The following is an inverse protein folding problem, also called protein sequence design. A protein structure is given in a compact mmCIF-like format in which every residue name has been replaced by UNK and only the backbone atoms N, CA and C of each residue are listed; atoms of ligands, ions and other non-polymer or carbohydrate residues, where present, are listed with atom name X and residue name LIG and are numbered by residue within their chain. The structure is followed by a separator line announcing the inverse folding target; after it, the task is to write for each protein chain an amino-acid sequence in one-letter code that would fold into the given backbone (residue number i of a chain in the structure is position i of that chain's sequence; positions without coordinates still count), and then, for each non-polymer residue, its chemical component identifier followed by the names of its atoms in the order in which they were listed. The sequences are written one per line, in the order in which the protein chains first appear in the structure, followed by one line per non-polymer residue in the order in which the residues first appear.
data_IF_215031563387
#
_entry.id   IF_215031563387
#
_cell.length_a   1.000
_cell.length_b   1.000
_cell.length_c   1.000
_cell.angle_alpha   90.00
_cell.angle_beta   90.00
_cell.angle_gamma   90.00
#
_symmetry.space_group_name_H-M   'P 1'
#
loop_
_entity.id
_entity.type
_entity.pdbx_description
1 polymer ?
#
# COMPACT_ATOMS: atom_id res chain seq x y z
N UNK A 1 -14.54 2.65 -21.06
CA UNK A 1 -13.38 3.19 -21.69
C UNK A 1 -12.75 3.95 -20.55
N UNK A 2 -13.56 5.20 -20.23
CA UNK A 2 -13.13 5.92 -18.62
C UNK A 2 -13.04 5.19 -17.56
N UNK A 3 -13.93 4.11 -16.71
CA UNK A 3 -13.76 3.27 -16.27
C UNK A 3 -12.46 2.70 -16.15
N UNK A 4 -12.51 1.75 -17.07
CA UNK A 4 -11.24 0.95 -17.86
C UNK A 4 -10.03 1.39 -17.66
N UNK A 5 -9.72 2.46 -18.13
CA UNK A 5 -8.59 3.61 -18.08
C UNK A 5 -8.32 3.91 -16.37
N UNK A 6 -9.39 4.04 -15.56
CA UNK A 6 -9.11 4.39 -14.28
C UNK A 6 -8.84 3.12 -13.63
N UNK A 7 -9.54 2.32 -14.02
CA UNK A 7 -8.99 0.90 -13.56
C UNK A 7 -7.50 0.03 -13.47
N UNK A 8 -7.18 0.48 -14.86
CA UNK A 8 -5.54 0.47 -15.21
C UNK A 8 -4.45 1.32 -14.18
N UNK A 9 -4.64 2.42 -13.87
CA UNK A 9 -4.01 3.42 -13.28
C UNK A 9 -3.66 4.17 -13.61
N UNK A 10 -4.03 4.69 -15.62
CA UNK A 10 -3.46 5.69 -15.79
C UNK A 10 -4.54 6.97 -15.42
N UNK A 11 -3.84 8.29 -16.19
CA UNK A 11 -4.22 9.46 -15.87
C UNK A 11 -5.70 9.78 -16.07
N UNK A 12 -6.66 8.89 -16.98
CA UNK A 12 -7.49 9.07 -17.59
C UNK A 12 -7.25 8.99 -19.03
N UNK A 13 -8.52 9.79 -20.05
CA UNK A 13 -8.65 9.70 -20.82
C UNK A 13 -8.62 11.03 -21.72
N UNK A 14 -8.33 10.92 -23.17
CA UNK A 14 -7.89 11.98 -23.96
C UNK A 14 -8.67 12.07 -25.16
N UNK A 15 -10.13 12.47 -25.36
CA UNK A 15 -10.84 12.03 -26.50
C UNK A 15 -10.44 13.61 -27.30
N UNK A 16 -9.91 12.87 -28.60
CA UNK A 16 -9.97 13.95 -29.74
C UNK A 16 -10.69 13.40 -31.01
N UNK A 17 -11.55 14.64 -31.33
CA UNK A 17 -12.18 14.74 -32.83
C UNK A 17 -11.51 13.82 -33.97
N UNK A 18 -12.12 13.19 -33.98
CA UNK A 18 -11.61 12.13 -35.44
C UNK A 18 -11.69 13.02 -37.28
N UNK A 19 -12.66 14.08 -37.12
CA UNK A 19 -12.38 14.90 -38.87
C UNK A 19 -11.66 16.24 -37.89
N UNK A 20 -11.16 16.58 -36.86
CA UNK A 20 -10.39 17.62 -36.77
C UNK A 20 -8.56 17.36 -37.13
N UNK A 21 -8.72 18.76 -38.21
CA UNK A 21 -6.91 19.23 -38.42
C UNK A 21 -5.93 19.32 -37.06
N UNK A 22 -4.58 18.96 -36.83
CA UNK A 22 -4.27 19.50 -35.74
C UNK A 22 -3.73 21.20 -36.01
N UNK A 23 -4.06 21.22 -34.76
CA UNK A 23 -3.69 22.95 -34.71
C UNK A 23 -3.09 23.31 -33.34
N UNK A 24 -1.91 24.37 -33.48
CA UNK A 24 -1.06 24.93 -32.69
C UNK A 24 -2.08 25.41 -31.41
N UNK A 25 -1.97 25.63 -30.37
CA UNK A 25 -2.42 26.67 -29.38
C UNK A 25 -3.90 25.83 -28.66
N UNK A 26 -5.05 26.72 -28.07
CA UNK A 26 -6.05 26.24 -27.35
C UNK A 26 -6.96 25.84 -28.27
N UNK A 27 -7.58 24.35 -28.48
CA UNK A 27 -8.78 24.24 -29.38
C UNK A 27 -9.67 23.47 -28.76
N UNK A 28 -11.02 23.11 -28.85
CA UNK A 28 -12.16 22.50 -28.76
C UNK A 28 -12.01 20.76 -29.15
N UNK A 29 -10.82 20.57 -29.92
CA UNK A 29 -11.25 19.43 -31.02
C UNK A 29 -10.58 18.05 -29.96
N UNK A 30 -10.06 18.58 -29.05
CA UNK A 30 -9.42 17.43 -28.02
C UNK A 30 -10.32 17.85 -26.60
N UNK A 31 -10.93 16.74 -25.71
CA UNK A 31 -11.49 16.84 -24.45
C UNK A 31 -10.69 16.06 -23.58
N UNK A 32 -9.68 16.69 -22.72
CA UNK A 32 -9.24 15.89 -21.25
C UNK A 32 -10.01 15.31 -20.41
N UNK A 33 -10.24 14.28 -19.46
CA UNK A 33 -11.08 13.35 -18.57
C UNK A 33 -9.73 12.93 -17.75
N UNK A 34 -9.84 13.96 -16.89
CA UNK A 34 -8.43 12.85 -15.98
C UNK A 34 -9.83 11.57 -15.12
N UNK A 35 -9.05 10.48 -14.78
CA UNK A 35 -9.15 9.59 -13.61
C UNK A 35 -9.22 10.27 -12.21
N UNK A 36 -10.33 10.12 -11.86
CA UNK A 36 -10.40 10.71 -10.50
C UNK A 36 -10.49 9.79 -9.48
N UNK A 37 -9.15 9.90 -8.36
CA UNK A 37 -8.81 9.02 -7.42
C UNK A 37 -9.90 9.14 -6.14
N UNK A 38 -10.28 8.29 -5.74
CA UNK A 38 -10.87 7.72 -4.52
C UNK A 38 -10.67 7.55 -3.67
N UNK A 39 -10.85 7.85 -2.12
CA UNK A 39 -10.07 6.71 -1.43
C UNK A 39 -10.84 7.13 0.12
N UNK A 40 -10.80 6.38 1.05
CA UNK A 40 -11.04 6.44 2.45
C UNK A 40 -9.96 7.07 3.84
N UNK A 41 -10.43 8.33 4.15
CA UNK A 41 -9.75 9.41 5.07
C UNK A 41 -10.37 9.26 6.67
N UNK A 42 -9.99 9.07 7.78
CA UNK A 42 -10.23 9.43 8.89
C UNK A 42 -10.23 11.28 8.84
N UNK A 43 -11.36 11.30 9.36
CA UNK A 43 -12.15 12.75 9.96
C UNK A 43 -11.13 12.90 11.54
N UNK A 44 -9.97 13.70 11.23
CA UNK A 44 -9.49 13.99 12.22
C UNK A 44 -9.14 15.87 12.97
N UNK A 45 -9.71 16.22 12.21
CA UNK A 45 -10.89 17.84 12.69
C UNK A 45 -11.26 17.93 12.01
N UNK A 46 -11.62 19.43 12.46
CA UNK A 46 -12.85 20.67 11.24
C UNK A 46 -12.19 22.09 11.72
N UNK A 47 -12.80 22.89 10.68
CA UNK A 47 -12.51 24.02 10.72
C UNK A 47 -14.02 24.75 11.41
N UNK A 48 -14.20 26.23 11.19
CA UNK A 48 -15.45 26.70 10.95
C UNK A 48 -15.51 27.81 10.13
N UNK A 49 -16.24 28.53 9.66
CA UNK A 49 -16.10 29.58 8.69
C UNK A 49 -17.44 30.64 9.37
N UNK A 50 -17.72 31.63 9.51
CA UNK A 50 -18.72 32.52 9.84
C UNK A 50 -19.24 32.42 8.03
N UNK A 51 -18.75 32.76 6.71
CA UNK A 51 -19.44 33.06 5.81
C UNK A 51 -20.03 31.42 5.13
N UNK A 52 -19.52 29.99 5.25
CA UNK A 52 -20.30 28.78 5.63
C UNK A 52 -21.30 28.81 6.47
N UNK A 53 -21.11 29.96 7.14
CA UNK A 53 -22.76 29.50 8.28
C UNK A 53 -22.42 27.97 9.25
N UNK A 54 -20.85 27.92 9.71
CA UNK A 54 -20.79 26.57 10.22
C UNK A 54 -19.34 25.30 9.68
N UNK A 55 -19.61 24.44 9.55
CA UNK A 55 -18.20 23.55 8.35
C UNK A 55 -18.07 24.17 7.60
N UNK A 56 -16.54 24.83 7.73
CA UNK A 56 -15.69 25.38 6.65
C UNK A 56 -14.72 23.76 5.81
N UNK A 57 -14.26 23.20 6.70
CA UNK A 57 -13.82 22.14 5.82
C UNK A 57 -13.18 21.22 7.30
N UNK A 58 -13.05 20.16 6.86
CA UNK A 58 -12.76 18.75 7.08
C UNK A 58 -11.28 18.46 7.10
N UNK A 59 -10.69 18.44 8.62
CA UNK A 59 -9.10 17.85 8.63
C UNK A 59 -8.85 16.15 8.42
N UNK A 60 -8.33 15.75 6.92
CA UNK A 60 -8.22 13.91 7.04
C UNK A 60 -6.97 13.74 7.16
N UNK A 61 -6.95 12.64 7.53
CA UNK A 61 -6.09 11.89 8.21
C UNK A 61 -5.72 10.54 7.90
N UNK A 62 -4.97 9.52 7.87
CA UNK A 62 -4.59 8.53 8.02
C UNK A 62 -3.84 7.66 8.45
N UNK A 63 -4.36 6.31 9.45
CA UNK A 63 -3.16 5.92 9.85
C UNK A 63 -2.23 4.92 9.16
N UNK A 64 -0.51 5.16 9.68
CA UNK A 64 0.78 4.58 9.19
C UNK A 64 1.24 3.95 9.99
N UNK A 65 1.67 2.81 10.12
CA UNK A 65 2.53 2.26 11.05
C UNK A 65 1.82 2.43 12.64
N UNK A 66 0.62 2.40 12.61
CA UNK A 66 0.05 2.61 13.79
C UNK A 66 -0.08 4.39 14.46
N UNK A 67 0.57 5.09 13.75
CA UNK A 67 0.06 6.60 14.07
C UNK A 67 -0.65 7.29 13.26
N UNK A 68 -0.98 8.22 13.10
CA UNK A 68 -2.21 9.01 12.42
C UNK A 68 -1.63 9.95 11.81
N UNK A 69 -1.58 10.58 10.71
CA UNK A 69 -1.05 10.87 9.67
C UNK A 69 -1.80 12.32 9.03
N UNK A 70 -1.92 13.47 9.50
CA UNK A 70 -2.18 14.10 8.47
C UNK A 70 -2.32 14.08 6.96
N UNK A 71 -3.73 14.08 5.98
CA UNK A 71 -3.20 14.27 4.82
C UNK A 71 -4.16 15.33 3.88
N UNK A 72 -5.10 15.93 4.64
CA UNK A 72 -5.29 17.65 4.40
C UNK A 72 -6.42 17.92 4.77
N UNK A 73 -7.19 19.14 4.17
CA UNK A 73 -8.34 19.67 4.41
C UNK A 73 -9.15 19.53 3.23
N UNK A 74 -10.16 19.12 3.46
CA UNK A 74 -11.21 19.05 2.25
C UNK A 74 -12.44 19.78 3.01
N UNK A 75 -13.15 20.85 2.02
CA UNK A 75 -13.89 22.23 2.36
C UNK A 75 -14.85 22.15 1.42
N UNK A 76 -15.11 21.23 0.35
CA UNK A 76 -16.32 21.08 -0.57
C UNK A 76 -16.92 19.63 -0.76
N UNK A 77 -17.74 19.60 -1.00
CA UNK A 77 -18.42 17.99 -1.31
C UNK A 77 -19.61 17.79 -0.33
N UNK A 78 -19.75 19.09 0.40
CA UNK A 78 -20.99 18.36 1.97
C UNK A 78 -22.06 20.07 1.09
N UNK A 79 -23.59 19.55 1.32
CA UNK A 79 -24.46 20.66 1.03
C UNK A 79 -24.65 21.18 2.90
N UNK A 80 -25.77 22.31 2.44
CA UNK A 80 -25.62 22.65 4.20
C UNK A 80 -26.32 22.06 5.34
N UNK A 81 -26.99 21.00 5.22
CA UNK A 81 -28.16 19.70 6.25
C UNK A 81 -26.73 19.11 6.72
N UNK A 82 -26.01 18.55 5.24
CA UNK A 82 -24.72 17.93 5.59
C UNK A 82 -23.98 18.45 6.35
N UNK A 83 -23.62 19.74 6.23
CA UNK A 83 -22.21 20.36 6.86
C UNK A 83 -22.73 20.32 8.46
N UNK A 84 -24.23 21.07 8.86
CA UNK A 84 -25.33 20.73 9.82
C UNK A 84 -24.86 19.43 10.72
N UNK A 85 -24.90 18.28 10.01
CA UNK A 85 -24.93 17.18 11.03
C UNK A 85 -23.65 16.59 11.27
N UNK A 86 -22.60 16.82 10.35
CA UNK A 86 -21.40 16.75 10.84
C UNK A 86 -20.84 17.14 11.56
N UNK A 87 -20.69 18.85 11.59
CA UNK A 87 -20.52 19.73 13.01
C UNK A 87 -21.07 19.23 14.33
N UNK A 88 -21.99 18.95 14.40
CA UNK A 88 -22.94 18.00 15.74
C UNK A 88 -22.52 16.91 15.79
N UNK A 89 -22.04 16.27 14.95
CA UNK A 89 -21.41 14.83 15.34
C UNK A 89 -19.75 15.37 15.61
N UNK A 90 -19.28 16.05 15.14
CA UNK A 90 -17.68 16.32 15.25
C UNK A 90 -17.84 16.89 16.32
N UNK A 91 -18.14 18.14 17.43
CA UNK A 91 -18.29 18.60 17.97
C UNK A 91 -18.27 17.66 19.37
N UNK A 92 -18.68 16.88 19.56
CA UNK A 92 -19.16 15.61 20.56
C UNK A 92 -17.71 15.17 20.54
N UNK A 93 -17.12 14.90 19.68
CA UNK A 93 -15.63 13.99 19.59
C UNK A 93 -14.29 14.89 20.23
N UNK A 94 -14.67 16.33 20.23
CA UNK A 94 -13.27 17.22 20.51
C UNK A 94 -12.64 17.02 21.97
N UNK A 95 -13.12 16.48 22.90
CA UNK A 95 -12.56 16.30 24.49
C UNK A 95 -11.87 14.91 24.01
N UNK A 96 -10.27 15.64 24.72
CA UNK A 96 -9.03 14.91 24.62
C UNK A 96 -8.58 14.16 22.94
N UNK A 97 -8.85 15.06 21.94
CA UNK A 97 -8.17 14.79 20.72
C UNK A 97 -6.73 15.51 21.02
N UNK A 98 -6.13 14.90 20.32
CA UNK A 98 -5.08 15.18 19.82
C UNK A 98 -4.59 15.51 18.25
N UNK A 99 -3.84 16.40 17.77
CA UNK A 99 -3.48 16.85 16.30
C UNK A 99 -2.70 15.55 16.10
N UNK A 100 -2.77 14.84 14.33
CA UNK A 100 -2.30 13.94 13.60
C UNK A 100 -0.40 14.49 13.95
N UNK A 101 0.00 13.54 13.55
CA UNK A 101 1.38 13.91 12.64
C UNK A 101 1.79 14.69 11.51
N UNK A 102 2.53 14.77 11.31
CA UNK A 102 2.83 16.03 10.29
C UNK A 102 2.30 17.07 9.76
N UNK A 103 1.13 17.78 10.86
CA UNK A 103 0.51 19.14 10.52
C UNK A 103 1.28 20.43 10.94
N UNK A 104 0.97 21.20 9.63
CA UNK A 104 1.44 22.47 8.88
C UNK A 104 0.80 23.46 10.25
N UNK A 105 1.91 24.38 11.04
CA UNK A 105 1.65 25.04 12.17
C UNK A 105 0.33 26.23 12.01
N UNK A 106 0.28 26.32 10.83
CA UNK A 106 -1.07 27.12 10.24
C UNK A 106 -2.41 26.51 10.31
N UNK A 107 -2.31 25.33 10.32
CA UNK A 107 -3.71 24.51 10.30
C UNK A 107 -3.60 24.53 11.49
N UNK A 108 -2.51 23.73 12.64
CA UNK A 108 -2.06 23.13 13.70
C UNK A 108 -3.37 24.35 14.25
N UNK A 109 -3.31 25.43 14.56
CA UNK A 109 -3.71 26.64 15.36
C UNK A 109 -5.98 26.85 14.64
N UNK A 110 -6.09 26.66 13.19
CA UNK A 110 -7.15 26.67 12.59
C UNK A 110 -8.22 25.81 12.91
N UNK A 111 -7.62 24.15 13.44
CA UNK A 111 -8.22 23.54 13.80
C UNK A 111 -8.68 23.02 14.63
N UNK A 112 -10.14 22.65 14.88
CA UNK A 112 -10.50 21.79 16.08
C UNK A 112 -10.19 20.57 16.03
N UNK A 113 -9.11 19.84 16.54
CA UNK A 113 -9.06 18.25 16.49
C UNK A 113 -10.31 17.74 17.12
N UNK A 114 -10.60 16.75 16.67
CA UNK A 114 -11.81 15.34 17.28
C UNK A 114 -10.86 13.80 17.26
N UNK A 115 -11.22 12.99 18.33
CA UNK A 115 -11.17 11.57 17.88
C UNK A 115 -11.12 10.70 16.70
N UNK A 116 -10.53 10.19 16.50
CA UNK A 116 -10.64 9.56 15.01
C UNK A 116 -11.47 7.71 14.92
N UNK A 117 -12.94 8.81 15.35
CA UNK A 117 -13.68 8.06 15.05
C UNK A 117 -14.86 7.87 13.50
N UNK A 118 -14.28 9.01 13.30
CA UNK A 118 -15.31 8.73 12.03
C UNK A 118 -14.61 8.75 10.50
N UNK A 119 -14.69 8.35 9.87
CA UNK A 119 -14.46 8.04 7.84
C UNK A 119 -14.95 8.79 7.24
N UNK A 120 -14.40 9.51 6.28
CA UNK A 120 -15.33 10.15 5.15
C UNK A 120 -14.45 9.57 3.61
N UNK A 121 -15.29 8.83 2.37
CA UNK A 121 -14.92 8.72 1.37
C UNK A 121 -14.78 10.24 0.94
N UNK A 122 -13.39 10.43 0.44
CA UNK A 122 -13.31 11.18 -0.31
C UNK A 122 -12.53 10.96 -1.69
N UNK A 123 -12.88 12.07 -2.78
CA UNK A 123 -12.40 11.86 -4.28
C UNK A 123 -11.37 13.38 -4.35
N UNK A 124 -10.46 13.00 -4.95
CA UNK A 124 -9.18 14.05 -4.90
C UNK A 124 -8.52 13.82 -6.37
N UNK A 125 -7.65 14.92 -6.74
CA UNK A 125 -6.64 14.89 -8.11
C UNK A 125 -5.83 13.81 -7.74
N UNK A 126 -4.58 14.55 -6.88
CA UNK A 126 -3.40 13.74 -6.64
C UNK A 126 -3.15 13.64 -5.31
N UNK A 127 -1.61 12.69 -4.60
CA UNK A 127 -1.24 12.76 -3.58
C UNK A 127 0.15 13.82 -3.85
N UNK A 128 0.85 14.38 -2.52
CA UNK A 128 1.76 15.67 -2.96
C UNK A 128 2.70 14.13 -2.34
N UNK A 129 4.25 14.56 -2.01
CA UNK A 129 5.20 13.39 -1.48
C UNK A 129 5.36 13.24 -0.55
N UNK A 130 4.76 14.19 0.22
CA UNK A 130 3.85 13.81 1.85
C UNK A 130 2.73 13.00 1.98
N UNK A 131 2.39 12.52 0.61
CA UNK A 131 0.95 11.68 0.69
C UNK A 131 -0.21 12.44 1.38
N UNK A 132 -0.24 14.05 1.16
CA UNK A 132 -1.05 14.73 1.40
C UNK A 132 -2.38 14.96 0.10
N UNK A 133 -3.74 14.67 0.19
CA UNK A 133 -4.31 15.19 -0.83
C UNK A 133 -4.71 16.25 -1.38
N UNK A 134 -4.61 16.64 -3.16
CA UNK A 134 -4.85 18.05 -3.32
C UNK A 134 -6.40 17.95 -3.94
N UNK A 135 -6.59 18.92 -4.21
CA UNK A 135 -8.56 19.25 -4.92
C UNK A 135 -9.43 18.14 -3.99
N UNK A 136 -9.23 18.13 -2.90
CA UNK A 136 -10.30 16.85 -1.87
C UNK A 136 -11.56 17.37 -2.11
N UNK A 137 -12.29 16.26 -2.36
CA UNK A 137 -14.08 17.13 -2.59
C UNK A 137 -14.68 15.76 -1.75
N UNK A 138 -15.38 15.60 -0.92
CA UNK A 138 -16.04 15.15 0.32
C UNK A 138 -17.11 14.25 -0.67
N UNK A 139 -17.52 12.99 -0.33
CA UNK A 139 -18.42 12.11 -0.99
C UNK A 139 -19.15 11.24 0.05
N UNK A 140 -19.22 11.60 1.46
CA UNK A 140 -20.13 10.80 2.27
C UNK A 140 -19.20 9.87 3.65
N UNK A 141 -20.06 9.91 4.46
CA UNK A 141 -18.99 9.78 5.52
C UNK A 141 -19.33 7.94 5.13
N UNK A 142 -18.42 7.31 5.93
CA UNK A 142 -18.05 5.70 6.24
C UNK A 142 -18.64 4.93 7.01
N UNK A 143 -19.69 4.66 7.09
CA UNK A 143 -19.94 3.69 8.40
C UNK A 143 -19.04 2.81 9.33
N UNK A 144 -19.36 3.08 10.53
CA UNK A 144 -18.19 2.76 11.74
C UNK A 144 -17.95 1.43 12.02
N UNK A 145 -18.91 0.70 10.94
CA UNK A 145 -18.28 -1.26 10.91
C UNK A 145 -17.07 -0.65 10.60
N UNK A 146 -16.20 0.14 9.66
CA UNK A 146 -14.72 -0.01 9.82
C UNK A 146 -13.77 0.63 10.07
N UNK A 147 -14.06 0.53 11.99
CA UNK A 147 -12.88 0.54 12.73
C UNK A 147 -12.46 -0.67 12.54
N UNK A 148 -11.74 -0.89 10.98
CA UNK A 148 -10.42 -1.68 10.68
C UNK A 148 -9.32 -1.20 10.83
N UNK A 149 -8.51 -0.99 11.91
CA UNK A 149 -6.80 -1.35 11.65
C UNK A 149 -7.53 -2.56 10.56
N UNK A 150 -6.74 -2.48 9.74
CA UNK A 150 -7.21 -3.08 8.17
C UNK A 150 -7.51 -4.39 8.91
N UNK A 151 -8.66 -4.95 8.85
CA UNK A 151 -9.04 -5.99 9.68
C UNK A 151 -7.86 -7.16 9.43
N UNK A 152 -6.83 -7.74 10.23
CA UNK A 152 -5.66 -8.31 9.77
C UNK A 152 -6.14 -9.36 8.91
N UNK A 153 -5.89 -8.88 7.57
CA UNK A 153 -6.24 -9.81 6.81
C UNK A 153 -6.83 -10.70 7.04
N UNK A 154 -7.22 -12.38 7.16
CA UNK A 154 -7.50 -13.03 7.65
C UNK A 154 -6.48 -13.87 6.69
N UNK A 155 -5.14 -13.57 7.11
CA UNK A 155 -3.69 -14.01 6.06
C UNK A 155 -4.04 -15.97 5.81
N UNK A 156 -4.24 -15.65 5.41
CA UNK A 156 -4.28 -17.45 4.94
C UNK A 156 -2.57 -17.89 5.00
N UNK A 157 -2.68 -18.40 7.19
CA UNK A 157 -1.60 -18.88 7.34
C UNK A 157 -0.77 -19.88 5.92
N UNK A 158 -0.26 -19.83 5.56
CA UNK A 158 0.57 -20.78 4.36
C UNK A 158 1.68 -22.13 5.08
N UNK A 159 2.14 -21.05 6.16
CA UNK A 159 2.84 -21.99 7.15
C UNK A 159 2.67 -22.28 8.51
N UNK A 160 2.50 -23.80 8.44
CA UNK A 160 1.96 -24.35 9.93
C UNK A 160 2.51 -24.57 10.67
N UNK A 161 2.80 -24.95 12.01
CA UNK A 161 4.22 -25.35 12.85
C UNK A 161 4.09 -26.72 12.56
N UNK A 162 3.34 -27.58 11.51
CA UNK A 162 4.02 -28.87 10.90
C UNK A 162 4.93 -28.80 10.12
N UNK A 163 4.50 -27.77 9.50
CA UNK A 163 5.64 -27.57 8.30
C UNK A 163 6.92 -27.38 8.50
N UNK A 164 7.09 -26.44 9.46
CA UNK A 164 8.25 -25.88 10.39
C UNK A 164 8.34 -26.95 10.84
N UNK A 165 8.36 -27.76 11.88
CA UNK A 165 8.75 -28.80 12.29
C UNK A 165 8.94 -30.04 11.91
N UNK A 166 8.84 -29.90 10.47
CA UNK A 166 9.77 -31.24 9.28
C UNK A 166 11.05 -30.12 8.46
N UNK A 167 11.28 -29.00 8.81
CA UNK A 167 11.98 -28.37 8.21
C UNK A 167 13.62 -28.59 9.21
N UNK A 168 14.65 -29.18 8.66
CA UNK A 168 16.00 -29.19 9.54
C UNK A 168 17.02 -27.98 9.21
N UNK A 169 17.32 -27.31 10.61
CA UNK A 169 17.98 -26.75 9.78
C UNK A 169 19.72 -27.08 10.33
N UNK A 170 20.61 -27.41 9.66
CA UNK A 170 22.30 -27.84 9.66
C UNK A 170 22.98 -26.65 10.39
N UNK A 171 23.82 -26.99 11.46
CA UNK A 171 24.52 -25.91 12.21
C UNK A 171 23.64 -24.61 12.34
N UNK A 172 22.47 -24.47 13.02
CA UNK A 172 21.77 -23.58 13.28
C UNK A 172 22.37 -22.21 13.97
N UNK A 173 23.72 -22.23 14.74
CA UNK A 173 24.33 -21.55 15.30
C UNK A 173 25.45 -20.78 14.20
N UNK A 174 25.77 -21.36 13.56
CA UNK A 174 26.25 -20.36 12.60
C UNK A 174 26.35 -19.15 12.32
N UNK A 175 27.32 -18.38 12.12
CA UNK A 175 26.78 -16.95 11.65
C UNK A 175 27.36 -16.88 10.20
N UNK A 176 26.47 -15.96 9.77
CA UNK A 176 26.11 -15.59 8.42
C UNK A 176 26.62 -14.05 8.22
N UNK A 177 27.35 -13.56 7.37
CA UNK A 177 27.79 -12.30 7.46
C UNK A 177 28.35 -11.87 7.86
N UNK A 178 29.35 -12.32 8.53
CA UNK A 178 30.92 -12.30 9.59
C UNK A 178 30.09 -12.79 10.83
N UNK A 179 31.33 -12.29 11.69
CA UNK A 179 31.70 -12.66 13.08
C UNK A 179 30.32 -12.53 14.06
N UNK A 180 29.70 -11.15 13.90
CA UNK A 180 28.62 -10.32 14.25
C UNK A 180 27.39 -10.37 13.65
N UNK A 181 27.76 -10.97 12.66
CA UNK A 181 25.60 -11.40 11.96
C UNK A 181 24.65 -12.35 12.57
N UNK A 182 23.43 -12.24 11.76
CA UNK A 182 23.15 -13.45 12.62
C UNK A 182 23.16 -15.11 12.31
N UNK A 183 22.67 -15.47 13.27
CA UNK A 183 22.86 -17.29 12.96
C UNK A 183 21.98 -17.62 11.60
N UNK A 184 22.51 -18.91 11.38
CA UNK A 184 21.71 -19.68 10.01
C UNK A 184 20.05 -19.91 10.76
N UNK A 185 19.91 -20.06 12.20
CA UNK A 185 18.67 -20.28 12.57
C UNK A 185 17.92 -19.11 12.65
N UNK A 186 18.76 -17.88 13.31
CA UNK A 186 17.93 -16.50 12.64
C UNK A 186 17.11 -16.58 11.34
N UNK A 187 18.45 -16.24 10.21
CA UNK A 187 17.51 -16.72 8.99
C UNK A 187 16.18 -17.08 8.47
N UNK A 188 16.21 -18.68 9.05
CA UNK A 188 15.33 -19.23 8.52
C UNK A 188 14.05 -19.10 9.60
N UNK A 189 14.36 -18.92 11.15
CA UNK A 189 13.29 -18.17 11.58
C UNK A 189 12.97 -16.95 11.15
N UNK A 190 13.37 -16.14 10.63
CA UNK A 190 13.09 -14.54 10.25
C UNK A 190 12.08 -15.00 8.66
N UNK A 191 12.82 -15.90 7.99
CA UNK A 191 11.92 -16.31 6.44
C UNK A 191 10.68 -17.11 7.29
N UNK A 192 10.18 -18.00 7.93
CA UNK A 192 9.32 -18.38 8.62
C UNK A 192 8.28 -17.15 8.98
N UNK A 193 8.67 -15.76 9.49
CA UNK A 193 7.73 -15.01 10.00
C UNK A 193 7.07 -14.52 8.94
N UNK A 194 8.13 -14.00 7.93
CA UNK A 194 7.86 -13.46 6.85
C UNK A 194 7.26 -14.11 5.51
N UNK A 195 7.48 -16.01 5.44
CA UNK A 195 7.00 -16.43 4.40
C UNK A 195 5.46 -16.47 4.12
N UNK A 196 4.43 -16.38 4.90
CA UNK A 196 3.29 -15.99 5.01
C UNK A 196 3.30 -14.57 3.55
N UNK A 197 4.33 -13.65 3.93
CA UNK A 197 3.90 -12.37 2.62
C UNK A 197 4.76 -12.62 2.16
N UNK A 198 5.46 -13.83 1.47
CA UNK A 198 6.81 -13.89 0.63
C UNK A 198 6.19 -14.99 -0.50
N UNK A 199 5.70 -16.30 0.37
CA UNK A 199 4.88 -17.22 -0.44
C UNK A 199 3.91 -17.27 -1.86
N UNK A 200 3.14 -16.00 -0.91
CA UNK A 200 1.92 -16.18 -2.42
C UNK A 200 2.88 -15.79 -3.80
N UNK A 201 4.03 -14.73 -3.41
CA UNK A 201 4.30 -14.28 -5.05
C UNK A 201 5.42 -15.08 -5.39
N UNK A 202 5.54 -16.18 -4.89
CA UNK A 202 6.93 -17.03 -5.34
C UNK A 202 6.57 -18.81 -5.87
N UNK A 203 5.18 -18.86 -4.68
CA UNK A 203 5.07 -20.46 -5.40
C UNK A 203 4.30 -20.69 -6.51
N UNK A 204 4.85 -21.69 -7.69
CA UNK A 204 4.74 -22.42 -8.62
C UNK A 204 5.19 -21.12 -9.64
N UNK A 205 6.41 -20.60 -9.27
CA UNK A 205 7.05 -19.49 -10.02
C UNK A 205 8.68 -20.05 -10.56
N UNK A 206 9.17 -19.89 -11.24
CA UNK A 206 10.77 -19.78 -11.32
C UNK A 206 11.46 -18.59 -10.66
N UNK A 207 12.36 -18.76 -9.74
CA UNK A 207 12.90 -18.45 -8.78
C UNK A 207 14.21 -18.57 -8.92
N UNK A 208 15.54 -17.50 -8.87
CA UNK A 208 16.45 -17.42 -8.60
C UNK A 208 17.17 -17.14 -7.42
N UNK A 209 18.18 -18.16 -7.01
CA UNK A 209 18.66 -18.22 -5.51
C UNK A 209 19.89 -17.63 -5.50
N UNK A 210 19.85 -16.12 -4.73
CA UNK A 210 21.22 -15.56 -4.35
C UNK A 210 21.90 -16.52 -3.14
N UNK A 211 23.43 -16.69 -3.77
CA UNK A 211 24.20 -17.71 -2.51
C UNK A 211 25.45 -16.74 -3.01
N UNK A 212 25.94 -16.71 -1.66
CA UNK A 212 27.45 -16.54 -1.31
C UNK A 212 27.87 -17.30 -0.47
N UNK A 213 28.90 -18.61 -1.12
CA UNK A 213 29.15 -19.27 -0.62
C UNK A 213 29.95 -19.40 1.17
N UNK A 214 31.04 -18.21 0.48
CA UNK A 214 31.71 -17.32 1.90
C UNK A 214 31.04 -16.53 2.98
N UNK A 215 29.97 -16.85 2.71
CA UNK A 215 29.37 -15.16 3.28
C UNK A 215 29.33 -13.97 3.26
N UNK A 216 30.37 -13.94 1.99
CA UNK A 216 30.83 -12.03 1.79
C UNK A 216 30.24 -11.89 0.66
N UNK A 217 29.40 -10.52 0.27
CA UNK A 217 28.85 -9.67 -0.62
C UNK A 217 29.59 -10.05 -2.50
N UNK A 218 30.65 -10.13 -2.20
CA UNK A 218 31.65 -10.35 -3.26
C UNK A 218 31.87 -11.52 -4.28
N UNK A 219 31.64 -12.68 -3.02
CA UNK A 219 31.38 -14.25 -3.71
C UNK A 219 29.94 -14.41 -4.00
N UNK A 220 29.04 -13.35 -3.98
CA UNK A 220 27.77 -13.53 -3.99
C UNK A 220 27.09 -13.85 -5.74
N UNK A 221 26.44 -14.63 -5.86
CA UNK A 221 26.28 -14.85 -7.73
C UNK A 221 24.72 -15.25 -7.48
N UNK A 222 23.94 -15.25 -8.68
CA UNK A 222 23.13 -15.82 -8.95
C UNK A 222 22.85 -17.02 -9.57
N UNK A 223 22.03 -18.57 -9.36
CA UNK A 223 21.92 -19.49 -9.31
C UNK A 223 20.28 -19.62 -9.62
N UNK A 224 19.80 -19.96 -11.09
CA UNK A 224 19.38 -20.67 -11.77
C UNK A 224 18.68 -21.88 -12.27
N UNK A 225 19.97 -22.48 -12.35
CA UNK A 225 19.54 -24.05 -12.27
C UNK A 225 19.88 -24.85 -11.55
N UNK A 226 19.40 -25.86 -11.61
CA UNK A 226 19.55 -27.17 -10.29
C UNK A 226 21.00 -27.67 -10.58
N UNK A 227 21.74 -27.91 -9.63
CA UNK A 227 23.11 -29.03 -9.24
C UNK A 227 22.90 -29.84 -8.48
N UNK A 228 23.50 -30.85 -8.92
CA UNK A 228 24.27 -31.87 -7.89
C UNK A 228 24.24 -31.81 -6.10
N UNK A 229 23.49 -32.24 -5.48
CA UNK A 229 23.02 -32.10 -3.83
C UNK A 229 22.01 -30.92 -3.38
N UNK A 230 21.15 -30.28 -3.94
CA UNK A 230 20.21 -29.24 -4.19
C UNK A 230 19.06 -30.63 -3.26
N UNK A 231 18.58 -30.03 -2.14
CA UNK A 231 17.98 -30.41 -1.51
C UNK A 231 16.67 -31.23 -2.24
N UNK A 232 16.42 -32.10 -2.18
CA UNK A 232 14.89 -32.50 -2.67
C UNK A 232 13.62 -32.04 -2.65
N UNK A 233 13.65 -30.66 -1.20
CA UNK A 233 12.32 -30.15 -1.40
C UNK A 233 12.78 -29.03 -2.29
N UNK A 234 13.68 -28.77 -2.57
CA UNK A 234 13.52 -27.78 -3.75
C UNK A 234 12.86 -27.74 -5.17
N UNK A 235 12.13 -27.16 -5.82
CA UNK A 235 10.97 -27.82 -6.92
C UNK A 235 11.97 -27.24 -7.83
N UNK A 236 12.14 -28.14 -8.81
CA UNK A 236 12.96 -27.74 -10.05
C UNK A 236 11.49 -27.46 -11.73
N UNK A 237 11.62 -26.86 -12.59
CA UNK A 237 10.72 -26.56 -13.80
C UNK A 237 11.23 -26.59 -15.00
N UNK A 238 10.93 -27.55 -16.14
CA UNK A 238 11.70 -27.06 -17.17
C UNK A 238 10.88 -26.23 -18.24
N UNK A 239 11.98 -25.70 -18.72
CA UNK A 239 11.22 -24.87 -19.89
C UNK A 239 12.56 -24.82 -20.61
N UNK A 240 11.83 -24.48 -22.10
CA UNK A 240 12.84 -24.06 -23.34
C UNK A 240 13.18 -22.90 -23.61
N UNK A 241 14.51 -22.43 -23.53
CA UNK A 241 14.94 -21.41 -23.75
C UNK A 241 14.63 -20.76 -25.28
N UNK A 242 15.30 -19.31 -25.60
CA UNK A 242 15.36 -18.85 -26.83
C UNK A 242 16.31 -19.28 -27.95
N UNK A 243 17.22 -20.13 -27.68
CA UNK A 243 17.79 -21.42 -28.20
C UNK A 243 17.33 -22.65 -28.36
N UNK A 244 16.54 -23.48 -28.54
CA UNK A 244 15.76 -24.35 -28.53
C UNK A 244 16.20 -25.53 -27.26
N UNK A 245 17.36 -25.33 -26.37
CA UNK A 245 17.44 -26.19 -25.23
C UNK A 245 16.35 -26.38 -24.02
N UNK A 246 15.89 -27.19 -23.28
CA UNK A 246 15.71 -27.17 -22.17
C UNK A 246 15.97 -27.30 -21.30
N UNK A 247 15.95 -26.22 -20.36
CA UNK A 247 16.89 -25.98 -19.02
C UNK A 247 15.78 -26.15 -17.76
N UNK A 248 16.42 -26.68 -16.88
CA UNK A 248 15.36 -26.85 -15.41
C UNK A 248 16.15 -25.35 -15.04
N UNK A 249 15.11 -24.83 -14.59
CA UNK A 249 14.91 -23.49 -13.46
C UNK A 249 14.25 -24.03 -11.80
N UNK A 250 14.62 -23.40 -11.25
CA UNK A 250 14.36 -23.37 -9.65
C UNK A 250 12.64 -23.23 -9.40
N UNK A 251 12.11 -23.73 -8.79
CA UNK A 251 10.86 -22.96 -8.13
C UNK A 251 10.59 -23.51 -6.96
N UNK A 252 9.59 -22.41 -5.98
CA UNK A 252 9.31 -23.04 -4.79
C UNK A 252 7.85 -23.64 -4.86
N UNK A 253 7.44 -24.39 -4.07
CA UNK A 253 6.36 -25.30 -3.94
C UNK A 253 5.67 -25.12 -2.43
N UNK A 254 6.31 -24.85 -1.71
CA UNK A 254 5.75 -24.75 -0.08
C UNK A 254 7.30 -24.31 0.64
N UNK A 255 6.68 -24.14 2.40
CA UNK A 255 7.42 -23.55 3.02
C UNK A 255 8.79 -24.30 2.43
N UNK A 256 8.74 -25.50 2.71
CA UNK A 256 10.25 -26.35 2.76
C UNK A 256 11.14 -26.46 1.34
N UNK A 257 10.79 -25.89 0.49
CA UNK A 257 11.06 -25.36 -1.11
C UNK A 257 10.10 -26.00 -2.32
#
# INVERSE_FOLDING_TARGET
LYDQASELGLEGVVSKRADAIYQSGRTKSWTKVKAQKTDDFVIAGYTVSDRAEGLAALGMAEFENGELHYRGKVGTGFDRDMATELLARLERLTAGASPPEGVPREIMREMHWVKPLLSARVRYSNRTADNAIRHGVFRGLRDVGGLTTPAPVKRKRLIAESDLATIWVTNPERRLFGKTGPTKLDIAVYYALVGDFMLPHIVGRPVSLVRCPTGKPQDCFFQRHAFTGMPPSVAVFESVNSEGETKTYLSVEDAKG
#
